data_IF_440000368740
#
_entry.id   IF_440000368740
#
_cell.length_a   1.000
_cell.length_b   1.000
_cell.length_c   1.000
_cell.angle_alpha   90.00
_cell.angle_beta   90.00
_cell.angle_gamma   90.00
#
_symmetry.space_group_name_H-M   'P 1'
#
loop_
_entity.id
_entity.type
_entity.pdbx_description
1 polymer ?
#
# COMPACT_ATOMS: atom_id res chain seq x y z
N UNK A 1 19.09 -32.05 42.30
CA UNK A 1 17.98 -31.03 41.74
C UNK A 1 17.44 -30.89 40.03
N UNK A 2 16.56 -31.11 39.34
CA UNK A 2 16.35 -31.39 38.44
C UNK A 2 16.68 -30.04 37.08
N UNK A 3 16.86 -30.99 35.78
CA UNK A 3 17.26 -29.76 34.86
C UNK A 3 16.27 -28.36 34.69
N UNK A 4 15.32 -28.91 35.44
CA UNK A 4 14.47 -27.26 34.66
C UNK A 4 14.97 -26.75 35.71
N UNK A 5 15.34 -26.69 37.05
CA UNK A 5 15.49 -25.84 37.79
C UNK A 5 16.90 -25.07 37.48
N UNK A 6 17.48 -25.85 36.88
CA UNK A 6 19.12 -24.87 36.20
C UNK A 6 18.72 -23.98 35.32
N UNK A 7 17.73 -24.37 34.74
CA UNK A 7 17.15 -23.15 33.24
C UNK A 7 16.61 -22.35 33.58
N UNK A 8 15.71 -22.62 34.71
CA UNK A 8 14.88 -21.39 35.39
C UNK A 8 15.77 -20.26 36.15
N UNK A 9 16.93 -20.90 36.88
CA UNK A 9 17.65 -20.05 37.65
C UNK A 9 18.33 -19.05 36.40
N UNK A 10 18.96 -19.56 35.56
CA UNK A 10 19.58 -19.00 34.45
C UNK A 10 19.08 -17.72 33.63
N UNK A 11 17.60 -18.35 33.32
CA UNK A 11 16.96 -17.35 32.94
C UNK A 11 16.37 -16.35 33.83
N UNK A 12 16.06 -16.52 34.98
CA UNK A 12 16.08 -15.42 36.05
C UNK A 12 17.64 -14.35 36.24
N UNK A 13 18.57 -14.92 36.07
CA UNK A 13 19.87 -14.40 36.15
C UNK A 13 20.04 -13.32 34.72
N UNK A 14 19.60 -14.07 33.48
CA UNK A 14 19.40 -13.32 32.23
C UNK A 14 18.61 -11.93 32.51
N UNK A 15 17.16 -12.46 32.77
CA UNK A 15 16.28 -10.92 32.85
C UNK A 15 17.13 -10.17 33.61
N UNK A 16 17.46 -10.52 35.07
CA UNK A 16 18.22 -9.77 35.55
C UNK A 16 19.15 -8.95 35.28
N UNK A 17 20.15 -9.60 34.66
CA UNK A 17 20.97 -8.69 33.66
C UNK A 17 20.82 -7.85 32.69
N UNK A 18 19.47 -7.99 31.95
CA UNK A 18 19.19 -7.77 30.87
C UNK A 18 17.50 -6.45 30.87
N UNK A 19 17.87 -6.29 32.30
CA UNK A 19 16.38 -5.04 32.91
C UNK A 19 15.22 -5.64 32.33
N UNK A 20 14.84 -7.14 31.80
CA UNK A 20 13.92 -7.37 31.38
C UNK A 20 12.83 -8.21 32.79
N UNK A 21 11.84 -7.60 32.11
CA UNK A 21 10.99 -7.65 33.40
C UNK A 21 10.50 -9.56 33.19
N UNK A 22 9.86 -10.27 34.25
CA UNK A 22 9.63 -11.76 34.52
C UNK A 22 8.49 -11.52 34.09
N UNK A 23 7.87 -12.89 33.19
CA UNK A 23 7.06 -13.45 32.90
C UNK A 23 5.66 -12.85 33.94
N UNK A 24 4.46 -12.78 33.39
CA UNK A 24 3.50 -12.66 34.09
C UNK A 24 3.15 -11.79 34.67
N UNK A 25 3.14 -10.55 34.82
CA UNK A 25 2.57 -9.87 35.95
C UNK A 25 1.90 -8.69 35.41
N UNK A 26 0.46 -8.33 34.74
CA UNK A 26 -0.05 -7.13 34.43
C UNK A 26 -0.20 -6.86 35.98
N UNK A 27 -0.30 -5.29 35.62
CA UNK A 27 -0.77 -4.33 37.02
C UNK A 27 -1.24 -3.21 36.13
N UNK A 28 -2.14 -3.33 35.81
CA UNK A 28 -3.41 -2.54 35.96
C UNK A 28 -3.96 -2.02 37.15
N UNK A 29 -3.52 -0.73 37.85
CA UNK A 29 -3.69 -0.64 39.04
C UNK A 29 -3.91 0.62 39.03
N UNK A 30 -4.91 1.62 39.18
CA UNK A 30 -4.64 3.02 39.87
C UNK A 30 -3.98 3.24 40.97
N UNK A 31 -3.51 4.70 40.64
CA UNK A 31 -3.21 5.38 42.05
C UNK A 31 -3.10 6.75 41.81
N UNK A 32 -4.39 7.81 41.75
CA UNK A 32 -4.05 9.28 42.19
C UNK A 32 -2.47 9.59 43.11
N UNK A 33 -2.29 10.46 42.65
CA UNK A 33 -2.24 11.94 43.22
C UNK A 33 -0.88 12.64 42.47
N UNK A 34 -1.36 14.31 42.82
CA UNK A 34 -1.25 15.44 43.30
C UNK A 34 0.21 15.93 42.26
N UNK A 35 0.01 16.76 42.04
CA UNK A 35 0.74 17.84 41.48
C UNK A 35 1.10 18.88 42.63
N UNK A 36 2.85 19.09 42.72
CA UNK A 36 3.65 19.76 43.16
C UNK A 36 4.43 20.50 42.55
N UNK A 37 4.97 21.87 42.05
CA UNK A 37 5.51 22.59 41.56
C UNK A 37 7.02 22.33 42.52
N UNK A 38 8.21 22.16 41.40
CA UNK A 38 9.57 23.22 42.31
C UNK A 38 10.12 23.10 40.82
N UNK A 39 11.29 24.36 41.11
CA UNK A 39 11.99 25.07 40.30
C UNK A 39 13.64 24.59 40.08
N UNK A 40 14.53 24.46 39.39
CA UNK A 40 15.65 24.31 38.47
C UNK A 40 16.31 24.13 39.58
N UNK A 41 17.78 23.84 39.29
CA UNK A 41 18.84 24.40 37.97
C UNK A 41 19.44 23.52 37.18
N UNK A 42 19.93 24.62 36.44
CA UNK A 42 20.83 24.13 34.76
C UNK A 42 22.29 23.81 35.18
N UNK A 43 22.88 23.15 34.09
CA UNK A 43 23.88 23.27 33.59
C UNK A 43 24.74 21.99 33.86
N UNK A 44 26.09 21.44 32.70
CA UNK A 44 26.31 21.61 31.63
C UNK A 44 26.38 20.84 30.18
N UNK A 45 26.50 21.08 28.97
CA UNK A 45 26.72 20.20 28.13
C UNK A 45 27.71 19.65 28.26
N UNK A 46 27.90 18.30 28.18
CA UNK A 46 29.18 17.85 27.70
C UNK A 46 29.27 16.71 26.09
N UNK A 47 29.93 16.44 25.42
CA UNK A 47 29.88 16.14 24.20
C UNK A 47 31.10 14.26 24.30
N UNK A 48 30.33 13.85 24.21
CA UNK A 48 30.70 12.22 24.16
C UNK A 48 30.25 11.57 23.59
N UNK A 49 31.50 11.17 22.66
CA UNK A 49 31.63 10.54 21.10
C UNK A 49 31.37 9.32 21.38
N UNK A 50 31.00 8.22 21.01
CA UNK A 50 31.24 6.91 21.31
C UNK A 50 31.25 6.05 19.53
N UNK A 51 32.39 5.30 19.61
CA UNK A 51 32.33 4.44 18.32
C UNK A 51 32.29 3.23 18.24
N UNK A 52 31.71 2.81 16.98
CA UNK A 52 31.51 1.17 16.90
C UNK A 52 30.74 1.08 15.61
N UNK A 53 30.73 1.45 14.33
CA UNK A 53 30.38 0.58 13.32
C UNK A 53 31.01 -1.37 13.23
N UNK A 54 29.90 -2.42 13.57
CA UNK A 54 30.19 -3.46 12.46
C UNK A 54 29.57 -3.56 11.56
N UNK A 55 30.13 -4.08 10.52
CA UNK A 55 29.86 -4.63 9.23
C UNK A 55 28.95 -5.35 9.07
N UNK A 56 27.92 -5.48 8.05
CA UNK A 56 27.52 -6.55 7.69
C UNK A 56 27.62 -7.76 6.23
N UNK A 57 28.04 -8.75 6.70
CA UNK A 57 28.73 -9.26 5.56
C UNK A 57 27.75 -9.69 4.47
N UNK A 58 28.04 -9.64 3.35
CA UNK A 58 27.72 -9.87 2.11
C UNK A 58 26.96 -11.22 1.65
N UNK A 59 25.68 -11.04 0.92
CA UNK A 59 25.00 -12.65 1.00
C UNK A 59 26.18 -13.48 -0.54
N UNK A 60 26.36 -14.52 -0.05
CA UNK A 60 26.10 -15.51 -1.41
C UNK A 60 25.59 -16.09 -1.75
N UNK A 61 25.31 -15.91 -3.15
CA UNK A 61 24.37 -16.67 -4.09
C UNK A 61 25.25 -18.03 -4.37
N UNK A 62 24.09 -19.02 -3.93
CA UNK A 62 24.27 -20.64 -4.53
C UNK A 62 23.48 -20.30 -6.20
N UNK A 63 24.16 -21.07 -7.03
CA UNK A 63 24.21 -21.38 -8.41
C UNK A 63 23.19 -22.54 -8.41
N UNK A 64 22.31 -22.72 -8.81
CA UNK A 64 21.87 -24.37 -8.82
C UNK A 64 22.08 -24.43 -10.42
N UNK A 65 22.19 -25.68 -10.56
CA UNK A 65 21.98 -26.43 -12.49
C UNK A 65 20.36 -26.33 -12.90
N UNK A 66 20.65 -26.54 -14.16
CA UNK A 66 19.38 -26.66 -15.02
C UNK A 66 18.73 -28.23 -14.68
N UNK A 67 17.27 -28.02 -14.87
CA UNK A 67 16.78 -29.65 -14.89
C UNK A 67 16.56 -30.34 -16.34
N UNK A 68 16.27 -31.73 -16.34
CA UNK A 68 16.34 -32.36 -17.56
C UNK A 68 14.80 -31.90 -18.25
N UNK A 69 14.46 -32.13 -19.44
CA UNK A 69 13.90 -32.29 -20.44
C UNK A 69 12.67 -32.82 -20.63
N UNK A 70 11.54 -32.24 -20.57
CA UNK A 70 9.96 -32.79 -20.84
C UNK A 70 9.89 -33.73 -22.38
N UNK A 71 8.97 -35.15 -21.90
CA UNK A 71 8.45 -35.81 -22.50
C UNK A 71 6.90 -34.93 -23.33
N UNK A 72 7.48 -35.34 -24.68
CA UNK A 72 5.92 -34.88 -25.58
C UNK A 72 4.65 -35.08 -24.97
N UNK A 73 3.39 -34.68 -24.92
CA UNK A 73 1.95 -34.72 -25.00
C UNK A 73 1.72 -34.72 -26.11
N UNK A 74 0.83 -35.15 -26.56
CA UNK A 74 0.21 -34.97 -28.21
C UNK A 74 -1.42 -34.61 -27.75
N UNK A 75 -2.29 -33.75 -28.30
CA UNK A 75 -3.54 -33.20 -28.04
C UNK A 75 -4.45 -34.43 -28.57
N UNK A 76 -5.38 -34.67 -28.28
CA UNK A 76 -6.67 -35.00 -28.62
C UNK A 76 -7.58 -34.04 -30.02
N UNK A 77 -8.51 -34.27 -30.67
CA UNK A 77 -8.80 -33.17 -32.13
C UNK A 77 -10.11 -32.46 -31.17
N UNK A 78 -10.47 -31.14 -32.16
CA UNK A 78 -11.64 -30.55 -32.46
C UNK A 78 -12.90 -31.08 -32.51
N UNK A 79 -14.15 -30.93 -31.67
CA UNK A 79 -15.14 -31.11 -32.46
C UNK A 79 -15.71 -29.45 -32.53
N UNK A 80 -16.90 -29.46 -33.20
CA UNK A 80 -17.39 -28.00 -34.41
C UNK A 80 -18.11 -28.09 -33.43
N UNK A 81 -18.93 -26.86 -32.90
CA UNK A 81 -20.46 -26.70 -32.74
C UNK A 81 -20.82 -25.45 -33.34
N UNK A 82 -21.67 -25.17 -34.81
CA UNK A 82 -23.05 -24.21 -34.70
C UNK A 82 -22.79 -22.80 -34.54
N UNK A 83 -23.09 -22.00 -35.24
CA UNK A 83 -23.13 -20.56 -35.77
C UNK A 83 -24.74 -20.85 -35.39
N UNK A 84 -25.17 -19.50 -34.18
CA UNK A 84 -26.68 -18.93 -34.98
C UNK A 84 -26.73 -17.73 -34.21
N UNK A 85 -27.14 -16.99 -35.13
CA UNK A 85 -27.89 -15.20 -34.79
C UNK A 85 -27.01 -14.24 -34.43
N UNK A 86 -26.81 -13.56 -35.21
CA UNK A 86 -26.09 -11.68 -35.12
C UNK A 86 -27.52 -10.96 -34.77
N UNK A 87 -27.55 -9.99 -33.95
CA UNK A 87 -28.64 -8.92 -33.99
C UNK A 87 -28.30 -7.61 -34.13
N UNK A 88 -28.44 -6.74 -35.25
CA UNK A 88 -28.38 -5.70 -35.24
C UNK A 88 -28.87 -4.73 -34.12
N UNK A 89 -28.59 -3.56 -34.30
CA UNK A 89 -28.83 -2.31 -33.21
C UNK A 89 -29.82 -1.46 -33.67
N UNK A 90 -30.58 -0.94 -32.44
CA UNK A 90 -31.81 -0.45 -33.00
C UNK A 90 -31.75 0.54 -33.67
N UNK A 91 -32.98 1.13 -34.35
CA UNK A 91 -32.80 2.71 -35.37
C UNK A 91 -32.74 3.64 -34.03
N UNK A 92 -32.50 5.03 -34.51
CA UNK A 92 -32.96 6.19 -34.02
C UNK A 92 -34.46 6.54 -34.13
N UNK A 93 -34.77 7.58 -33.35
CA UNK A 93 -36.10 8.39 -32.77
C UNK A 93 -36.53 9.61 -33.91
N UNK A 94 -37.53 9.79 -34.55
CA UNK A 94 -37.71 10.62 -35.74
C UNK A 94 -38.16 12.05 -34.61
N UNK A 95 -37.80 13.07 -35.22
CA UNK A 95 -37.87 14.43 -34.94
C UNK A 95 -39.69 14.70 -35.53
N UNK A 96 -40.57 15.08 -35.38
CA UNK A 96 -41.37 15.75 -35.42
C UNK A 96 -42.49 16.41 -34.12
N UNK A 97 -42.49 17.45 -33.37
CA UNK A 97 -44.00 17.93 -33.01
C UNK A 97 -43.52 18.87 -32.57
N UNK A 98 -43.40 20.25 -33.36
CA UNK A 98 -43.99 21.59 -32.98
C UNK A 98 -45.04 21.93 -33.31
N UNK A 99 -45.79 23.38 -32.49
CA UNK A 99 -46.48 24.37 -33.63
C UNK A 99 -45.96 25.30 -32.75
N UNK A 100 -45.02 26.34 -33.30
CA UNK A 100 -45.69 27.22 -34.72
C UNK A 100 -46.48 28.19 -33.88
N UNK A 101 -46.24 29.61 -34.08
CA UNK A 101 -45.32 30.46 -35.03
C UNK A 101 -45.31 32.09 -34.19
N UNK A 102 -44.68 32.86 -34.77
CA UNK A 102 -45.07 34.63 -34.31
C UNK A 102 -43.80 35.08 -34.78
N UNK A 103 -43.28 35.86 -36.04
CA UNK A 103 -42.89 36.55 -35.88
C UNK A 103 -43.36 38.15 -35.82
N UNK A 104 -42.72 38.66 -35.69
CA UNK A 104 -42.92 40.46 -35.43
C UNK A 104 -42.40 41.47 -34.89
N UNK A 105 -41.40 42.06 -35.93
CA UNK A 105 -40.24 43.24 -35.34
C UNK A 105 -41.02 44.49 -35.16
N UNK A 106 -40.32 44.86 -34.46
CA UNK A 106 -39.93 46.70 -34.11
C UNK A 106 -38.86 47.09 -33.04
N UNK A 107 -38.13 47.85 -33.60
CA UNK A 107 -38.13 49.10 -32.18
C UNK A 107 -36.96 49.38 -31.06
N UNK A 108 -35.85 49.57 -31.60
CA UNK A 108 -35.44 49.46 -30.24
C UNK A 108 -35.10 50.88 -29.48
N UNK A 109 -34.57 50.38 -28.69
CA UNK A 109 -34.03 51.89 -26.94
C UNK A 109 -32.82 50.82 -26.71
N UNK A 110 -31.60 51.73 -26.87
CA UNK A 110 -30.15 51.07 -25.99
C UNK A 110 -30.56 51.45 -24.59
N UNK A 111 -30.49 50.17 -23.73
CA UNK A 111 -29.94 50.42 -22.29
C UNK A 111 -28.43 49.97 -22.28
N UNK A 112 -28.07 51.00 -21.67
CA UNK A 112 -26.57 50.68 -21.23
C UNK A 112 -26.25 50.04 -20.31
N UNK A 113 -26.02 48.82 -20.34
CA UNK A 113 -25.21 47.66 -19.92
C UNK A 113 -23.87 47.74 -19.43
N UNK A 114 -23.35 48.14 -18.13
CA UNK A 114 -22.11 47.43 -17.06
C UNK A 114 -21.93 46.14 -18.22
N UNK A 115 -20.65 46.43 -18.26
CA UNK A 115 -19.90 44.97 -18.91
C UNK A 115 -19.65 44.62 -18.02
N UNK A 116 -20.90 43.36 -16.95
CA UNK A 116 -20.45 42.21 -16.62
C UNK A 116 -19.83 41.17 -16.95
N UNK A 117 -18.33 41.53 -16.99
CA UNK A 117 -17.42 40.53 -17.35
C UNK A 117 -17.38 39.26 -16.97
N UNK A 118 -18.63 38.16 -17.55
CA UNK A 118 -18.67 36.97 -17.59
C UNK A 118 -17.65 36.09 -18.23
N UNK A 119 -16.47 36.16 -17.65
CA UNK A 119 -15.15 35.62 -17.52
C UNK A 119 -15.78 34.04 -16.96
N UNK A 120 -17.03 33.45 -17.42
CA UNK A 120 -17.01 31.93 -17.35
C UNK A 120 -15.82 31.36 -17.99
N UNK A 121 -14.61 31.30 -17.40
CA UNK A 121 -13.35 30.89 -17.55
C UNK A 121 -14.29 29.05 -17.34
N UNK A 122 -14.39 28.41 -18.69
CA UNK A 122 -14.98 26.97 -18.79
C UNK A 122 -13.74 26.51 -18.45
N UNK A 123 -13.32 25.71 -16.88
CA UNK A 123 -12.37 24.99 -16.70
C UNK A 123 -12.24 24.14 -17.79
N UNK A 124 -11.29 24.24 -18.36
CA UNK A 124 -10.99 23.54 -19.58
C UNK A 124 -10.18 22.26 -18.78
N UNK A 125 -11.00 20.79 -19.02
CA UNK A 125 -10.55 19.86 -18.81
C UNK A 125 -9.55 19.51 -18.66
N UNK A 126 -8.92 19.05 -17.67
CA UNK A 126 -7.63 18.57 -17.44
C UNK A 126 -7.17 17.59 -18.34
N UNK A 127 -6.11 17.63 -19.19
CA UNK A 127 -5.55 16.40 -20.12
C UNK A 127 -5.59 15.21 -19.13
N UNK A 128 -6.00 14.25 -20.00
CA UNK A 128 -5.98 12.79 -19.27
C UNK A 128 -4.35 12.20 -18.67
N UNK A 129 -3.75 12.28 -17.53
CA UNK A 129 -2.99 11.65 -17.19
C UNK A 129 -1.99 10.78 -18.00
N UNK A 130 -0.77 11.06 -18.05
CA UNK A 130 0.39 10.49 -18.79
C UNK A 130 0.51 9.39 -18.18
N UNK A 131 0.34 7.65 -18.42
CA UNK A 131 1.14 6.86 -18.05
C UNK A 131 2.96 6.61 -18.16
N UNK A 132 3.29 6.66 -17.21
CA UNK A 132 4.56 6.51 -17.51
C UNK A 132 5.42 5.15 -17.48
N UNK A 133 4.62 4.33 -16.59
CA UNK A 133 4.75 2.73 -15.74
C UNK A 133 3.57 2.06 -16.22
N UNK A 134 3.77 0.90 -16.51
CA UNK A 134 2.61 -0.57 -16.10
C UNK A 134 3.77 -1.82 -16.33
N UNK A 135 3.34 -2.31 -16.10
CA UNK A 135 3.73 -4.42 -15.48
C UNK A 135 3.37 -4.75 -16.77
N UNK A 136 3.95 -5.92 -17.34
CA UNK A 136 3.34 -6.99 -18.30
C UNK A 136 3.10 -8.01 -17.54
N UNK A 137 1.35 -8.23 -17.85
CA UNK A 137 0.50 -9.38 -17.37
C UNK A 137 0.86 -10.49 -18.85
N UNK A 138 1.42 -10.40 -19.27
CA UNK A 138 1.65 -11.95 -20.58
C UNK A 138 2.20 -12.61 -19.68
N UNK A 139 1.57 -13.54 -19.84
CA UNK A 139 1.40 -15.25 -19.10
C UNK A 139 3.06 -15.59 -19.62
N UNK A 140 3.24 -15.14 -20.84
CA UNK A 140 4.88 -15.76 -21.07
C UNK A 140 5.91 -15.33 -20.61
N UNK A 141 5.81 -13.91 -20.03
CA UNK A 141 6.70 -12.84 -19.05
C UNK A 141 6.72 -13.72 -17.45
N UNK A 142 7.85 -13.99 -16.80
CA UNK A 142 7.76 -14.24 -15.70
C UNK A 142 7.46 -13.10 -14.45
N UNK A 143 7.15 -13.21 -13.56
CA UNK A 143 6.22 -12.05 -12.67
C UNK A 143 7.54 -12.00 -12.03
N UNK A 144 8.74 -12.70 -12.05
CA UNK A 144 10.32 -12.32 -12.20
C UNK A 144 10.77 -10.97 -12.98
N UNK A 145 9.78 -10.92 -14.00
CA UNK A 145 10.89 -9.86 -14.27
C UNK A 145 10.46 -7.99 -14.43
N UNK A 146 9.05 -8.39 -13.77
CA UNK A 146 8.48 -7.05 -13.24
C UNK A 146 8.86 -6.53 -11.98
N UNK A 147 8.41 -7.86 -10.68
CA UNK A 147 8.66 -8.19 -9.36
C UNK A 147 9.53 -8.79 -8.58
N UNK A 148 10.44 -8.09 -7.58
CA UNK A 148 11.84 -8.61 -7.37
C UNK A 148 10.08 -9.82 -6.08
N UNK A 149 10.34 -11.05 -6.14
CA UNK A 149 9.82 -11.89 -5.15
C UNK A 149 10.50 -12.11 -3.67
N UNK A 150 10.23 -11.67 -2.93
CA UNK A 150 10.35 -11.91 -1.12
C UNK A 150 10.10 -13.30 -1.12
N UNK A 151 11.42 -14.17 -0.08
CA UNK A 151 10.88 -15.67 0.28
C UNK A 151 11.29 -15.47 1.42
N UNK A 152 10.62 -16.61 2.19
CA UNK A 152 11.07 -16.53 3.58
C UNK A 152 9.75 -16.33 4.36
N UNK A 153 9.93 -16.60 5.88
CA UNK A 153 9.25 -16.18 6.74
C UNK A 153 9.57 -14.70 7.87
N UNK A 154 10.64 -14.22 6.95
CA UNK A 154 10.89 -12.69 7.37
C UNK A 154 12.09 -13.52 8.66
N UNK A 155 13.03 -12.39 8.03
CA UNK A 155 14.02 -11.92 9.78
C UNK A 155 13.58 -10.47 10.36
N UNK A 156 13.17 -9.89 11.37
CA UNK A 156 12.82 -11.23 12.48
C UNK A 156 11.51 -12.19 11.85
N UNK A 157 11.33 -13.40 12.64
CA UNK A 157 10.07 -14.52 12.29
C UNK A 157 9.22 -13.77 12.31
N UNK A 158 8.65 -13.82 11.01
CA UNK A 158 6.97 -13.41 10.65
C UNK A 158 6.97 -11.92 10.21
N UNK A 159 8.02 -11.69 9.98
CA UNK A 159 8.15 -10.43 8.88
C UNK A 159 7.81 -9.11 9.90
N UNK A 160 8.32 -9.24 11.19
CA UNK A 160 8.23 -8.47 12.44
C UNK A 160 6.24 -8.08 12.77
N UNK A 161 5.54 -9.16 11.78
CA UNK A 161 3.91 -9.03 12.44
C UNK A 161 3.72 -10.15 13.10
N UNK A 162 4.14 -11.16 13.36
CA UNK A 162 3.94 -12.74 13.53
C UNK A 162 3.16 -13.41 12.25
N UNK A 163 3.32 -12.53 11.05
CA UNK A 163 2.77 -13.72 10.11
C UNK A 163 3.41 -15.51 9.89
N UNK A 164 2.04 -15.95 9.32
CA UNK A 164 2.17 -17.12 9.28
C UNK A 164 2.72 -18.15 8.26
N UNK A 165 2.68 -16.94 7.10
CA UNK A 165 3.31 -17.78 5.44
C UNK A 165 4.55 -18.13 5.33
N UNK A 166 5.03 -18.81 5.18
CA UNK A 166 5.93 -18.47 4.11
C UNK A 166 6.17 -18.41 2.75
N UNK A 167 6.92 -16.85 2.08
CA UNK A 167 7.08 -16.33 1.48
C UNK A 167 7.52 -17.23 -0.18
N UNK A 168 7.20 -17.15 -1.27
CA UNK A 168 7.49 -17.87 -1.77
C UNK A 168 7.73 -17.52 -3.36
N UNK A 169 8.60 -17.79 -4.20
CA UNK A 169 8.59 -17.15 -5.89
C UNK A 169 7.47 -18.42 -6.34
N UNK A 170 7.48 -19.20 -6.03
CA UNK A 170 6.54 -20.79 -7.14
C UNK A 170 5.59 -20.08 -7.46
N UNK A 171 4.68 -20.34 -9.05
CA UNK A 171 3.90 -20.24 -9.87
C UNK A 171 2.53 -20.67 -9.44
N UNK A 172 2.73 -21.15 -8.24
CA UNK A 172 0.92 -21.34 -7.09
C UNK A 172 0.51 -20.49 -6.13
N UNK A 173 1.80 -19.49 -6.04
CA UNK A 173 1.90 -18.20 -5.09
C UNK A 173 1.68 -16.42 -5.95
N UNK A 174 2.05 -16.58 -6.94
CA UNK A 174 2.14 -15.70 -8.11
C UNK A 174 2.32 -15.57 -9.83
N UNK A 175 1.23 -15.70 -10.69
CA UNK A 175 1.14 -15.84 -11.97
C UNK A 175 0.52 -15.44 -12.11
N UNK A 176 0.66 -14.65 -13.89
CA UNK A 176 0.05 -14.28 -15.16
C UNK A 176 -1.33 -14.96 -15.17
N UNK A 177 -2.31 -14.76 -15.43
CA UNK A 177 -3.70 -15.28 -16.04
C UNK A 177 -3.81 -15.59 -17.30
N UNK A 178 -3.84 -16.65 -17.69
CA UNK A 178 -3.91 -17.07 -19.48
C UNK A 178 -3.88 -16.21 -20.73
N UNK A 179 -5.59 -15.56 -20.09
CA UNK A 179 -6.02 -14.40 -20.99
C UNK A 179 -4.25 -13.30 -21.51
N UNK A 180 -4.07 -13.07 -20.21
CA UNK A 180 -2.77 -11.90 -20.28
C UNK A 180 -3.07 -10.33 -19.66
N UNK A 181 -4.04 -10.52 -18.53
CA UNK A 181 -5.07 -9.55 -18.49
C UNK A 181 -4.90 -8.78 -16.96
N UNK A 182 -4.57 -9.90 -15.94
CA UNK A 182 -4.30 -9.84 -14.75
C UNK A 182 -2.99 -10.35 -14.12
N UNK A 183 -2.22 -9.87 -12.84
CA UNK A 183 -1.74 -10.69 -11.93
C UNK A 183 -2.54 -11.02 -10.76
N UNK A 184 -2.18 -12.79 -10.40
CA UNK A 184 -2.89 -12.65 -9.18
C UNK A 184 -1.53 -13.49 -8.04
N UNK A 185 -1.79 -12.72 -7.00
CA UNK A 185 -1.24 -13.09 -5.88
C UNK A 185 -1.56 -14.01 -4.89
N UNK A 186 -1.60 -15.07 -4.62
CA UNK A 186 -1.89 -16.50 -4.08
C UNK A 186 -1.53 -16.55 -2.75
N UNK A 187 -2.35 -16.34 -1.82
CA UNK A 187 -2.15 -17.37 -0.26
C UNK A 187 -2.64 -18.67 -0.20
N UNK A 188 -1.81 -19.63 -0.24
CA UNK A 188 -2.22 -20.90 -0.14
C UNK A 188 -2.45 -21.39 1.30
N UNK A 189 -3.66 -21.59 2.25
CA UNK A 189 -4.08 -22.21 3.25
C UNK A 189 -3.73 -24.04 3.41
N UNK A 190 -3.08 -24.44 4.09
CA UNK A 190 -3.13 -26.01 4.11
C UNK A 190 -2.92 -26.79 5.32
N UNK A 191 -3.95 -26.32 6.47
CA UNK A 191 -2.84 -26.36 8.02
C UNK A 191 -2.89 -27.85 8.45
N UNK A 192 -2.93 -28.43 7.69
CA UNK A 192 -2.91 -30.11 7.98
C UNK A 192 -1.79 -30.39 6.87
N UNK A 193 -1.06 -29.90 6.45
CA UNK A 193 0.18 -30.07 5.89
C UNK A 193 1.29 -31.14 6.24
N UNK A 194 2.22 -31.89 6.12
CA UNK A 194 3.03 -32.62 6.73
C UNK A 194 4.33 -31.69 6.83
N UNK A 195 4.60 -31.09 5.92
CA UNK A 195 5.67 -30.19 5.54
C UNK A 195 5.29 -28.88 6.30
N UNK A 196 5.93 -28.34 7.77
CA UNK A 196 5.31 -27.02 8.28
C UNK A 196 5.17 -26.09 7.00
N UNK A 197 6.56 -25.58 6.59
CA UNK A 197 6.54 -24.85 5.89
C UNK A 197 5.61 -24.33 4.39
N UNK A 198 5.16 -25.78 4.08
CA UNK A 198 4.00 -25.55 3.16
C UNK A 198 2.89 -25.42 3.60
N UNK A 199 2.90 -25.22 5.02
CA UNK A 199 0.83 -25.19 5.38
C UNK A 199 0.60 -23.72 5.33
N UNK A 200 1.57 -23.31 5.15
CA UNK A 200 1.33 -21.56 4.49
C UNK A 200 1.81 -21.05 3.52
N UNK A 201 1.52 -21.07 2.43
CA UNK A 201 2.52 -19.93 1.43
C UNK A 201 1.76 -18.99 0.47
N UNK A 202 2.62 -17.91 0.47
CA UNK A 202 1.96 -16.65 -0.35
C UNK A 202 2.91 -16.43 -1.09
N UNK A 203 2.98 -14.99 -1.38
CA UNK A 203 4.07 -14.30 -2.58
C UNK A 203 3.82 -13.05 -1.89
N UNK A 204 5.15 -12.41 -1.58
CA UNK A 204 5.53 -10.57 -1.39
C UNK A 204 6.36 -10.41 -2.86
N UNK A 205 5.53 -9.41 -3.47
CA UNK A 205 6.18 -8.83 -4.76
C UNK A 205 6.49 -7.43 -4.38
N UNK A 206 8.15 -7.16 -5.16
CA UNK A 206 8.28 -5.74 -4.99
C UNK A 206 8.33 -4.65 -6.33
N UNK A 207 8.01 -4.24 -7.06
CA UNK A 207 8.35 -3.90 -7.97
C UNK A 207 9.95 -3.52 -8.46
N UNK A 208 10.47 -3.84 -9.00
CA UNK A 208 11.82 -3.24 -9.81
C UNK A 208 11.91 -1.88 -10.56
N UNK A 209 10.52 -1.34 -10.67
CA UNK A 209 10.61 0.16 -11.10
C UNK A 209 10.60 0.66 -9.59
N UNK A 210 10.72 1.82 -9.41
CA UNK A 210 10.33 2.72 -8.58
C UNK A 210 9.36 3.74 -8.58
N UNK A 211 8.49 4.90 -7.85
CA UNK A 211 7.84 6.21 -7.99
C UNK A 211 8.53 6.59 -9.34
N UNK A 212 10.18 7.16 -9.57
CA UNK A 212 10.60 7.65 -10.62
C UNK A 212 10.32 9.37 -10.42
N UNK A 213 9.15 9.64 -9.86
CA UNK A 213 8.94 11.29 -9.80
C UNK A 213 8.34 11.63 -8.66
N UNK A 214 8.77 13.33 -8.48
CA UNK A 214 8.46 14.29 -7.10
C UNK A 214 7.15 14.34 -7.22
N UNK A 215 6.11 14.03 -8.35
CA UNK A 215 5.07 14.31 -8.41
C UNK A 215 4.86 13.24 -9.24
N UNK A 216 3.49 12.83 -9.08
CA UNK A 216 2.38 11.68 -9.77
C UNK A 216 1.27 10.86 -8.86
N UNK A 217 0.73 10.02 -9.78
CA UNK A 217 -0.52 8.93 -8.86
C UNK A 217 -0.01 7.69 -9.57
N UNK A 218 -0.03 6.80 -8.42
CA UNK A 218 -0.56 5.15 -8.28
C UNK A 218 -1.83 4.44 -8.34
N UNK A 219 -1.75 3.81 -9.26
CA UNK A 219 -3.38 3.01 -9.50
C UNK A 219 -3.07 1.54 -9.65
N UNK A 220 -4.20 1.50 -8.85
CA UNK A 220 -4.21 -0.07 -9.02
C UNK A 220 -5.95 -0.38 -9.19
N UNK A 221 -6.42 -1.52 -9.54
CA UNK A 221 -8.17 -2.03 -9.81
C UNK A 221 -7.89 -3.60 -9.16
N UNK A 222 -7.81 -3.97 -7.97
CA UNK A 222 -7.99 -4.70 -7.19
C UNK A 222 -9.34 -5.86 -6.71
N UNK A 223 -9.11 -7.00 -6.77
CA UNK A 223 -9.87 -7.84 -6.11
C UNK A 223 -9.69 -8.13 -5.06
N UNK A 224 -9.70 -8.13 -3.87
CA UNK A 224 -9.14 -8.70 -2.70
C UNK A 224 -9.67 -9.73 -1.91
N UNK A 225 -9.09 -10.86 -1.05
CA UNK A 225 -9.85 -11.75 -0.53
C UNK A 225 -9.69 -11.34 0.75
N UNK A 226 -11.55 -11.88 0.67
CA UNK A 226 -11.57 -10.98 2.13
C UNK A 226 -12.63 -12.59 3.37
N UNK A 227 -11.98 -13.02 3.86
CA UNK A 227 -11.82 -13.83 5.00
C UNK A 227 -10.64 -13.78 6.43
N UNK A 228 -11.36 -14.32 7.83
CA UNK A 228 -10.75 -14.56 8.46
C UNK A 228 -9.34 -15.20 8.35
N UNK A 229 -8.44 -14.39 9.01
CA UNK A 229 -6.75 -15.01 9.61
C UNK A 229 -6.44 -14.26 8.18
N UNK A 230 -7.09 -13.78 6.82
CA UNK A 230 -6.68 -13.47 5.57
C UNK A 230 -6.02 -11.94 5.67
N UNK A 231 -4.58 -11.17 5.16
CA UNK A 231 -4.53 -9.82 4.99
C UNK A 231 -3.62 -9.58 4.11
N UNK A 232 -4.36 -8.83 2.75
CA UNK A 232 -3.96 -8.91 1.70
C UNK A 232 -3.32 -7.43 2.00
N UNK A 233 -2.52 -6.40 1.19
CA UNK A 233 -1.70 -5.11 1.37
C UNK A 233 -1.54 -5.05 0.01
N UNK A 234 -1.76 -3.76 -0.18
CA UNK A 234 -1.32 -3.19 -1.64
C UNK A 234 -0.77 -1.96 -0.79
N UNK A 235 0.74 -1.50 -0.72
CA UNK A 235 1.68 -0.33 -0.28
C UNK A 235 2.87 -0.22 -0.39
N UNK A 236 4.00 1.06 -0.01
CA UNK A 236 4.81 1.08 -0.55
C UNK A 236 6.02 0.75 0.82
N UNK A 237 6.73 0.65 -0.06
CA UNK A 237 8.60 0.54 0.90
C UNK A 237 9.51 2.00 0.00
N UNK A 238 10.50 2.60 0.72
CA UNK A 238 11.82 3.14 -0.05
C UNK A 238 12.34 1.65 -0.31
N UNK A 239 12.92 2.07 -1.70
CA UNK A 239 14.37 1.07 -1.92
C UNK A 239 15.23 0.45 -1.31
N UNK A 240 15.60 -0.68 -0.87
CA UNK A 240 16.48 -1.12 -0.03
C UNK A 240 17.85 -1.02 -0.63
N UNK A 241 18.74 -0.68 0.45
CA UNK A 241 18.34 -0.69 1.79
C UNK A 241 17.89 0.44 2.10
N UNK A 242 17.06 0.52 3.01
CA UNK A 242 16.23 1.44 4.07
C UNK A 242 15.99 0.95 5.65
N UNK A 243 16.07 2.67 6.59
CA UNK A 243 16.00 2.03 7.71
C UNK A 243 14.47 1.91 7.90
N UNK A 244 13.57 1.61 8.74
CA UNK A 244 12.35 1.24 8.91
C UNK A 244 12.36 1.61 10.29
N UNK A 245 10.60 2.39 10.99
CA UNK A 245 10.09 3.42 10.30
C UNK A 245 10.24 4.33 9.91
N UNK A 246 12.38 4.79 10.18
CA UNK A 246 12.30 6.36 9.67
C UNK A 246 11.97 6.75 7.94
N UNK A 247 12.37 6.20 7.67
CA UNK A 247 12.32 6.23 6.12
C UNK A 247 11.06 6.29 5.20
N UNK A 248 10.09 5.50 6.10
CA UNK A 248 8.75 6.13 5.75
C UNK A 248 8.38 4.64 5.16
N UNK A 249 6.77 4.24 5.45
CA UNK A 249 5.90 3.33 4.33
C UNK A 249 4.53 3.72 4.47
N UNK A 250 4.08 3.46 3.08
CA UNK A 250 2.87 4.03 3.02
C UNK A 250 1.81 2.80 2.31
N UNK A 251 0.73 2.34 3.51
CA UNK A 251 -0.30 1.34 2.87
C UNK A 251 -1.53 2.11 2.63
N UNK A 252 -1.40 1.79 1.09
CA UNK A 252 -3.18 2.05 -0.07
C UNK A 252 -3.91 1.52 0.48
N UNK A 253 -3.75 0.34 0.32
CA UNK A 253 -4.66 -0.76 1.13
C UNK A 253 -3.93 -2.21 1.62
N UNK A 254 -5.04 -1.81 2.78
CA UNK A 254 -4.92 -3.26 3.86
C UNK A 254 -6.43 -3.04 4.19
N UNK A 255 -6.49 -4.74 4.09
CA UNK A 255 -7.46 -5.08 5.11
C UNK A 255 -7.61 -6.28 5.51
N UNK A 256 -7.91 -6.92 6.63
CA UNK A 256 -8.00 -8.10 7.28
C UNK A 256 -9.27 -8.63 8.31
N UNK A 257 -9.06 -9.98 8.10
CA UNK A 257 -10.04 -10.58 8.46
C UNK A 257 -11.67 -10.81 7.73
N UNK A 258 -11.30 -10.06 6.63
CA UNK A 258 -12.57 -10.38 5.78
C UNK A 258 -13.50 -9.07 6.39
N UNK A 259 -13.68 -8.10 6.62
CA UNK A 259 -13.88 -6.80 8.00
C UNK A 259 -14.23 -5.89 7.34
N UNK A 260 -14.13 -6.19 5.70
CA UNK A 260 -14.43 -5.27 4.80
C UNK A 260 -14.19 -3.52 4.95
N UNK A 261 -12.92 -3.51 5.68
CA UNK A 261 -12.48 -2.23 5.87
C UNK A 261 -11.24 -2.02 5.52
N UNK A 262 -11.31 -1.15 4.48
CA UNK A 262 -9.46 -0.37 4.14
C UNK A 262 -9.36 0.53 5.29
N UNK A 263 -7.83 -0.08 5.59
CA UNK A 263 -7.01 0.56 6.45
C UNK A 263 -5.48 1.16 5.25
N UNK A 264 -5.90 2.66 5.42
CA UNK A 264 -4.62 3.90 4.71
C UNK A 264 -4.41 4.10 5.93
N UNK A 265 -2.34 3.78 5.80
CA UNK A 265 -1.46 4.06 6.87
C UNK A 265 -0.42 4.91 6.24
N UNK A 266 0.55 5.52 7.05
CA UNK A 266 1.51 5.94 6.93
C UNK A 266 2.72 5.95 8.23
N UNK A 267 3.98 5.33 7.80
CA UNK A 267 4.43 5.12 8.99
C UNK A 267 5.69 5.82 8.67
N UNK A 268 5.95 6.12 10.15
CA UNK A 268 7.73 7.03 10.05
C UNK A 268 7.82 7.19 11.22
N UNK A 269 9.68 7.71 11.56
CA UNK A 269 10.08 8.42 13.27
C UNK A 269 10.82 6.33 13.39
N UNK A 270 10.67 6.66 15.23
CA UNK A 270 11.62 5.15 15.26
C UNK A 270 10.72 4.42 16.66
N UNK A 271 11.22 3.08 16.09
CA UNK A 271 10.94 1.98 17.35
C UNK A 271 12.34 2.10 18.12
N UNK A 272 11.97 2.42 20.10
CA UNK A 272 12.47 2.35 21.08
C UNK A 272 12.07 2.95 21.90
N UNK A 273 12.00 2.25 23.00
CA UNK A 273 10.75 2.36 24.60
C UNK A 273 11.85 3.66 25.14
N UNK A 274 11.10 4.76 25.15
CA UNK A 274 11.37 5.72 25.82
C UNK A 274 11.50 7.03 25.50
N UNK A 275 11.64 7.57 23.69
CA UNK A 275 12.07 8.78 23.37
C UNK A 275 10.32 9.73 23.60
N UNK A 276 10.18 10.39 23.81
CA UNK A 276 9.22 11.43 23.58
C UNK A 276 8.26 11.30 22.19
N UNK A 277 8.89 10.80 21.42
CA UNK A 277 8.51 10.46 19.96
C UNK A 277 7.40 9.69 19.52
N UNK A 278 7.05 8.84 20.61
CA UNK A 278 6.40 7.79 20.43
C UNK A 278 4.91 8.05 20.13
N UNK A 279 4.44 8.82 20.01
CA UNK A 279 3.36 9.61 19.82
C UNK A 279 3.35 9.67 17.76
N UNK A 280 4.15 10.20 16.98
CA UNK A 280 4.08 10.15 15.83
C UNK A 280 5.02 8.64 14.65
N UNK A 281 4.50 7.32 15.45
CA UNK A 281 4.83 6.45 14.68
C UNK A 281 3.69 5.85 13.59
N UNK A 282 2.68 6.40 13.42
CA UNK A 282 2.10 6.33 11.74
C UNK A 282 0.71 6.88 12.04
N UNK A 283 0.41 7.34 10.86
CA UNK A 283 -1.24 7.51 11.29
C UNK A 283 -2.02 6.46 10.40
N UNK A 284 -3.59 6.36 10.77
CA UNK A 284 -4.29 5.10 9.90
C UNK A 284 -5.32 6.06 9.61
N UNK A 285 -6.63 5.57 9.03
CA UNK A 285 -7.62 5.91 8.79
C UNK A 285 -8.07 4.94 8.11
N UNK A 286 -9.60 4.67 8.40
CA UNK A 286 -10.50 3.02 8.23
C UNK A 286 -11.25 3.78 7.33
N UNK A 287 -11.77 3.16 5.94
CA UNK A 287 -12.83 3.15 5.07
C UNK A 287 -13.45 1.98 5.05
N UNK A 288 -14.76 1.93 5.64
CA UNK A 288 -16.07 0.86 5.30
C UNK A 288 -16.28 0.37 4.13
N UNK A 289 -15.92 -0.58 3.08
CA UNK A 289 -16.55 -0.50 1.83
C UNK A 289 -17.40 -2.05 1.99
N UNK A 290 -18.30 -1.86 1.86
CA UNK A 290 -19.85 -3.41 2.26
C UNK A 290 -19.40 -4.09 1.69
N UNK A 291 -19.14 -3.44 -0.29
CA UNK A 291 -19.36 -4.62 -1.14
C UNK A 291 -17.40 -5.24 -1.52
N UNK A 292 -16.56 -4.87 -0.81
CA UNK A 292 -15.28 -4.96 -1.05
C UNK A 292 -15.23 -6.70 -1.58
N UNK A 293 -15.77 -7.54 -1.40
CA UNK A 293 -15.80 -9.10 -1.11
C UNK A 293 -16.35 -9.22 -3.10
N UNK A 294 -16.90 -8.34 -3.47
CA UNK A 294 -17.67 -8.88 -4.40
C UNK A 294 -17.71 -7.98 -5.84
N UNK A 295 -16.61 -7.21 -5.81
CA UNK A 295 -15.97 -6.72 -6.56
C UNK A 295 -14.64 -6.10 -7.19
N UNK A 296 -14.28 -5.58 -8.04
CA UNK A 296 -13.17 -4.83 -7.78
C UNK A 296 -12.78 -3.72 -7.55
N UNK A 297 -12.07 -2.78 -6.56
CA UNK A 297 -12.24 -2.00 -6.50
C UNK A 297 -10.99 -1.36 -6.80
N UNK A 298 -10.82 0.15 -6.76
CA UNK A 298 -9.85 1.00 -7.59
C UNK A 298 -9.35 1.55 -6.22
N UNK A 299 -8.28 1.39 -5.72
CA UNK A 299 -7.32 2.64 -5.21
C UNK A 299 -6.08 3.30 -5.70
N UNK A 300 -6.36 4.86 -5.32
CA UNK A 300 -5.05 5.20 -6.20
C UNK A 300 -4.43 6.57 -4.77
N UNK A 301 -3.28 6.29 -4.90
CA UNK A 301 -2.38 7.24 -4.05
C UNK A 301 -1.28 8.41 -5.26
N UNK A 302 -2.23 9.46 -4.37
CA UNK A 302 -1.03 10.63 -5.39
C UNK A 302 -0.38 11.13 -4.15
N UNK A 303 0.96 11.95 -4.89
CA UNK A 303 1.64 12.39 -4.15
C UNK A 303 2.50 13.67 -5.04
N UNK A 304 2.34 14.77 -4.14
CA UNK A 304 2.70 16.00 -4.82
C UNK A 304 3.97 16.64 -3.86
N UNK A 305 5.35 16.41 -4.42
CA UNK A 305 6.64 16.40 -3.33
C UNK A 305 7.81 16.94 -4.24
N UNK A 306 6.94 17.98 -5.87
CA UNK A 306 8.43 18.87 -5.80
C UNK A 306 8.21 20.26 -5.62
N UNK A 307 9.49 20.54 -5.35
CA UNK A 307 10.00 21.95 -4.56
C UNK A 307 9.12 23.41 -4.95
N UNK A 308 7.99 23.57 -5.64
CA UNK A 308 7.15 24.77 -6.22
C UNK A 308 5.87 24.63 -5.96
N UNK A 309 5.53 23.86 -5.45
CA UNK A 309 3.77 23.24 -5.73
C UNK A 309 3.08 23.08 -4.25
N UNK A 310 4.06 22.42 -3.41
CA UNK A 310 3.62 22.04 -1.95
C UNK A 310 3.82 22.22 -0.69
N UNK A 311 4.96 23.52 -0.74
CA UNK A 311 5.63 23.45 0.68
C UNK A 311 6.77 22.51 1.22
N UNK A 312 7.17 21.55 0.48
CA UNK A 312 8.18 20.41 0.34
C UNK A 312 9.74 21.19 1.05
N UNK A 313 10.31 20.93 1.74
CA UNK A 313 11.60 21.13 2.35
C UNK A 313 12.22 20.48 1.27
N UNK A 314 13.45 20.84 0.21
CA UNK A 314 14.29 19.98 -0.55
C UNK A 314 15.55 19.87 0.23
N UNK A 315 16.28 18.73 0.08
CA UNK A 315 17.51 18.01 0.67
C UNK A 315 18.54 19.24 -0.56
N UNK A 316 19.25 19.87 0.05
CA UNK A 316 20.57 20.57 -0.80
C UNK A 316 21.52 19.53 -1.63
N UNK A 317 21.32 18.43 -0.96
CA UNK A 317 22.64 17.89 -1.87
C UNK A 317 22.34 17.08 -2.86
N UNK A 318 20.93 16.98 -3.24
CA UNK A 318 20.41 16.56 -4.59
C UNK A 318 18.79 16.84 -5.14
N UNK A 319 18.83 18.24 -4.48
CA UNK A 319 17.21 18.79 -5.06
C UNK A 319 15.84 17.73 -4.90
N UNK A 320 16.02 16.53 -3.89
CA UNK A 320 14.55 15.69 -3.92
C UNK A 320 13.76 16.55 -2.86
N UNK A 321 12.74 15.82 -2.12
CA UNK A 321 11.49 16.12 -1.32
C UNK A 321 12.54 15.59 0.45
N UNK A 322 12.68 16.65 1.09
CA UNK A 322 13.55 16.23 2.52
C UNK A 322 12.30 15.86 3.33
N UNK A 323 10.82 16.47 3.33
CA UNK A 323 9.60 16.36 3.71
C UNK A 323 8.53 17.63 3.26
N UNK A 324 7.44 17.14 3.84
CA UNK A 324 6.41 18.24 3.54
C UNK A 324 5.72 18.67 2.45
N UNK A 325 6.11 17.52 1.36
CA UNK A 325 5.41 17.45 0.39
C UNK A 325 3.90 16.92 0.64
N UNK A 326 2.90 16.48 -0.24
CA UNK A 326 1.31 16.11 0.18
C UNK A 326 0.89 14.85 -0.40
N UNK A 327 0.09 13.98 0.72
CA UNK A 327 -0.28 12.81 0.07
C UNK A 327 -1.30 12.20 0.42
N UNK A 328 -2.18 11.92 -0.53
CA UNK A 328 -3.84 11.67 -0.29
C UNK A 328 -3.84 10.07 -1.60
N UNK A 329 -4.83 9.25 -0.51
CA UNK A 329 -5.47 8.21 -0.76
C UNK A 329 -6.84 8.31 -1.07
N UNK A 330 -6.73 7.53 -2.34
CA UNK A 330 -8.22 7.93 -2.61
C UNK A 330 -8.84 5.81 -2.89
N UNK A 331 -9.87 5.67 -2.54
CA UNK A 331 -10.82 4.46 -2.63
C UNK A 331 -11.71 4.84 -4.00
N UNK A 332 -12.11 4.12 -4.92
CA UNK A 332 -12.81 4.36 -5.54
C UNK A 332 -13.11 6.20 -6.46
N UNK A 333 -12.22 6.59 -6.84
CA UNK A 333 -11.94 7.83 -6.97
C UNK A 333 -12.11 8.94 -5.67
N UNK A 334 -12.68 8.30 -4.66
CA UNK A 334 -12.75 9.72 -3.48
C UNK A 334 -11.88 9.57 -2.38
N UNK A 335 -11.75 10.64 -1.80
CA UNK A 335 -10.21 10.77 -1.33
C UNK A 335 -10.81 10.18 -0.11
N UNK A 336 -9.65 9.48 0.65
CA UNK A 336 -10.12 9.12 1.96
C UNK A 336 -9.30 9.33 3.13
N UNK A 337 -8.26 9.52 2.55
CA UNK A 337 -7.09 10.25 3.49
C UNK A 337 -5.77 11.16 3.08
N UNK A 338 -5.94 12.41 3.45
CA UNK A 338 -4.54 12.89 3.26
C UNK A 338 -3.60 13.06 3.96
N UNK A 339 -1.93 13.35 4.28
CA UNK A 339 -0.93 13.05 4.98
C UNK A 339 0.10 14.74 4.42
N UNK A 340 0.99 15.53 5.15
CA UNK A 340 1.83 15.36 4.29
C UNK A 340 3.00 14.63 4.69
N UNK A 341 4.10 14.45 4.07
CA UNK A 341 5.37 13.34 4.35
C UNK A 341 5.77 13.89 5.21
N UNK A 342 6.50 13.39 6.19
CA UNK A 342 6.95 13.34 7.27
C UNK A 342 8.41 13.84 6.94
N UNK A 343 9.40 14.77 7.88
CA UNK A 343 10.73 14.89 7.17
C UNK A 343 11.53 13.64 7.91
N UNK A 344 12.46 13.91 7.51
CA UNK A 344 13.50 12.33 7.35
C UNK A 344 13.63 11.27 6.97
N UNK A 345 12.47 11.31 5.61
CA UNK A 345 11.32 10.19 5.22
C UNK A 345 12.03 9.81 3.54
N UNK A 346 12.62 8.73 3.12
CA UNK A 346 13.32 8.83 1.89
C UNK A 346 12.40 9.98 1.23
N UNK A 347 12.67 10.22 0.32
CA UNK A 347 12.32 10.94 -1.19
C UNK A 347 11.53 9.50 -2.07
N UNK A 348 10.63 10.14 -2.20
CA UNK A 348 8.89 9.37 -2.42
C UNK A 348 9.44 8.50 -3.97
N UNK A 349 10.02 9.35 -4.76
CA UNK A 349 10.64 9.11 -6.24
C UNK A 349 11.41 7.73 -6.02
N UNK A 350 12.02 6.79 -5.10
CA UNK A 350 12.85 6.24 -4.76
C UNK A 350 12.21 4.64 -4.01
N UNK A 351 10.67 5.32 -4.21
CA UNK A 351 10.13 4.79 -3.37
C UNK A 351 9.39 2.89 -4.41
N UNK A 352 9.29 1.73 -4.08
CA UNK A 352 8.74 0.51 -4.59
C UNK A 352 7.44 0.43 -4.25
N UNK A 353 6.86 -0.41 -5.25
CA UNK A 353 5.40 -0.69 -4.76
C UNK A 353 5.24 -2.34 -4.57
N UNK A 354 4.32 -2.68 -3.30
CA UNK A 354 4.47 -4.03 -2.68
C UNK A 354 3.39 -4.33 -3.38
N UNK A 355 2.92 -5.95 -3.02
CA UNK A 355 1.81 -6.71 -2.90
C UNK A 355 2.17 -7.80 -2.34
N UNK A 356 1.15 -8.21 -1.26
CA UNK A 356 1.00 -9.51 -0.47
C UNK A 356 -0.22 -10.09 -0.03
N UNK A 357 -0.39 -11.30 0.04
CA UNK A 357 -1.40 -11.53 0.80
C UNK A 357 -0.45 -12.13 2.18
N UNK A 358 -0.75 -11.68 3.12
CA UNK A 358 -0.37 -11.94 4.79
C UNK A 358 -1.54 -13.19 5.19
N UNK A 359 -1.05 -13.84 6.04
CA UNK A 359 -2.45 -14.58 6.90
C UNK A 359 -1.80 -15.26 8.28
N UNK A 360 -2.53 -14.58 9.07
CA UNK A 360 -2.46 -14.36 10.52
C UNK A 360 -1.87 -13.52 10.66
N UNK A 361 -1.26 -13.20 11.87
CA UNK A 361 -0.01 -11.72 12.75
C UNK A 361 -1.11 -10.78 13.58
N UNK A 362 -0.92 -10.22 14.03
CA UNK A 362 -0.70 -9.35 14.94
C UNK A 362 -2.32 -8.64 15.22
N UNK A 363 -1.89 -8.45 13.02
CA UNK A 363 -3.64 -7.25 12.90
C UNK A 363 -4.76 -8.66 12.85
N UNK A 364 -4.30 -9.66 12.85
CA UNK A 364 -5.37 -10.87 12.70
C UNK A 364 -5.99 -11.41 13.84
N UNK A 365 -5.29 -10.53 14.98
CA UNK A 365 -5.48 -11.04 16.98
C UNK A 365 -5.67 -12.57 16.39
N UNK A 366 -4.79 -13.50 16.25
CA UNK A 366 -4.28 -14.75 16.50
C UNK A 366 -5.45 -16.11 15.08
N UNK A 367 -6.32 -15.28 15.01
CA UNK A 367 -6.88 -15.90 13.95
C UNK A 367 -6.06 -16.29 12.55
N UNK A 368 -6.57 -17.65 11.94
CA UNK A 368 -6.18 -18.14 11.33
C UNK A 368 -7.07 -18.59 9.92
N UNK A 369 -6.59 -18.61 8.79
CA UNK A 369 -7.22 -18.59 7.92
C UNK A 369 -7.76 -20.41 7.68
N UNK A 370 -9.37 -20.70 7.59
CA UNK A 370 -9.56 -22.13 6.62
C UNK A 370 -8.61 -22.63 5.83
N UNK A 371 -8.17 -23.82 5.64
CA UNK A 371 -7.71 -24.27 4.40
C UNK A 371 -8.58 -23.95 2.70
N UNK A 372 -7.85 -23.60 1.99
CA UNK A 372 -8.09 -23.16 0.73
C UNK A 372 -7.19 -21.96 0.04
N UNK A 373 -7.52 -21.49 -1.14
CA UNK A 373 -6.88 -20.43 -1.96
C UNK A 373 -7.53 -18.83 -1.58
N UNK A 374 -6.74 -17.89 -1.50
CA UNK A 374 -7.32 -16.79 -0.99
C UNK A 374 -6.44 -15.86 -2.14
N UNK A 375 -7.14 -15.28 -3.07
CA UNK A 375 -6.67 -14.47 -4.44
C UNK A 375 -6.56 -13.06 -4.14
N UNK A 376 -5.62 -12.50 -4.00
CA UNK A 376 -5.21 -11.04 -4.67
C UNK A 376 -5.19 -10.85 -6.05
N UNK A 377 -6.44 -10.19 -6.47
CA UNK A 377 -6.29 -10.14 -8.31
C UNK A 377 -5.95 -9.12 -8.73
N UNK A 378 -4.96 -8.58 -9.05
CA UNK A 378 -4.43 -7.32 -10.08
C UNK A 378 -5.07 -6.88 -11.12
N UNK A 379 -6.52 -6.34 -11.51
CA UNK A 379 -7.00 -6.06 -13.22
C UNK A 379 -6.34 -4.93 -13.50
N UNK A 380 -5.84 -4.11 -12.85
CA UNK A 380 -4.74 -2.87 -13.73
C UNK A 380 -3.97 -2.35 -12.10
N UNK A 381 -2.73 -2.17 -12.84
CA UNK A 381 -1.56 -1.33 -11.91
C UNK A 381 -0.77 -0.36 -12.56
N UNK A 382 -0.77 0.86 -12.59
CA UNK A 382 0.07 1.66 -13.01
C UNK A 382 0.77 3.04 -12.16
N UNK A 383 1.49 3.70 -12.94
CA UNK A 383 1.92 4.77 -12.37
C UNK A 383 1.45 6.28 -13.78
N UNK A 384 0.95 7.28 -13.09
CA UNK A 384 1.04 7.80 -14.04
C UNK A 384 1.18 9.57 -13.20
N UNK A 385 1.69 10.89 -14.76
CA UNK A 385 2.04 11.61 -14.21
C UNK A 385 1.49 12.90 -12.95
N UNK A 386 -0.07 12.24 -13.35
CA UNK A 386 -0.90 12.99 -12.58
C UNK A 386 -1.87 12.75 -11.97
N UNK A 387 -2.79 12.62 -10.71
CA UNK A 387 -3.95 11.90 -10.61
C UNK A 387 -5.46 12.02 -11.58
N UNK A 388 -6.14 11.51 -11.74
CA UNK A 388 -7.36 11.09 -12.41
C UNK A 388 -8.11 12.96 -12.16
N UNK A 389 -8.53 13.79 -13.19
CA UNK A 389 -8.82 15.14 -12.89
C UNK A 389 -7.81 16.18 -12.89
N UNK A 390 -6.55 15.58 -12.27
CA UNK A 390 -5.38 16.57 -12.59
C UNK A 390 -5.42 17.43 -11.23
N UNK A 391 -4.41 18.10 -11.27
CA UNK A 391 -3.29 18.79 -10.01
C UNK A 391 -4.82 19.65 -9.69
N UNK A 392 -5.39 20.07 -10.27
CA UNK A 392 -6.50 21.13 -9.72
C UNK A 392 -7.69 20.18 -8.60
N UNK A 393 -8.10 18.37 -9.24
CA UNK A 393 -8.82 18.36 -8.35
C UNK A 393 -8.42 17.75 -7.30
N UNK A 394 -6.77 16.83 -7.12
CA UNK A 394 -6.15 16.95 -6.03
C UNK A 394 -6.22 18.05 -5.22
N UNK A 395 -5.82 19.33 -5.85
CA UNK A 395 -6.32 20.42 -4.89
C UNK A 395 -7.34 20.70 -3.93
N UNK A 396 -8.27 20.79 -4.96
CA UNK A 396 -9.48 20.59 -4.23
C UNK A 396 -10.06 19.68 -3.15
N UNK A 397 -9.54 18.57 -3.41
CA UNK A 397 -9.79 17.26 -2.25
C UNK A 397 -8.66 17.10 -0.91
N UNK A 398 -7.60 17.81 -1.52
CA UNK A 398 -6.57 17.99 -0.45
C UNK A 398 -7.59 18.95 0.36
N UNK A 399 -8.24 19.88 0.38
CA UNK A 399 -8.98 21.12 1.54
C UNK A 399 -9.67 20.29 2.07
N UNK A 400 -10.38 18.96 1.65
CA UNK A 400 -11.42 18.45 2.22
C UNK A 400 -11.40 17.17 2.88
N UNK A 401 -10.03 16.70 2.24
CA UNK A 401 -10.02 14.75 2.33
C UNK A 401 -9.73 14.89 4.46
N UNK A 402 -9.94 14.90 4.81
CA UNK A 402 -9.31 14.49 6.45
C UNK A 402 -8.16 14.22 6.39
N UNK A 403 -7.30 14.16 7.61
CA UNK A 403 -5.93 13.66 7.67
C UNK A 403 -5.98 12.60 8.46
N UNK A 404 -5.15 11.86 8.39
CA UNK A 404 -4.89 10.33 9.57
C UNK A 404 -4.88 10.62 10.72
N UNK A 405 -5.25 9.51 11.48
CA UNK A 405 -5.50 9.87 12.91
C UNK A 405 -4.53 8.87 13.54
N UNK A 406 -4.09 8.81 14.56
CA UNK A 406 -3.22 7.75 15.78
C UNK A 406 -4.67 6.99 15.80
N UNK A 407 -4.69 5.67 15.31
CA UNK A 407 -5.77 4.82 16.00
C UNK A 407 -5.10 3.91 17.05
#
# INVERSE_FOLDING_TARGET
MSFFNKLKNKAEELNTKHNILPFGQNQNQNQNNQIQQGQAPSAPHQTQTYPGQSQYPAYQQQQQQPPPPSASWQQPAQTTYGNYYAQAPPPPVPFHSRPGGGAGGVGGVPLGGIQQTTAAAAAAAAAPPQIYWRPDFNPAVPVSQTFDQKQGHGDPWGWGNSELQNYTSSPANSFHTPDGKKLVVRALSQPSHRDPEARYTSARLVTRATLGRADGCLSAVLSLPCAEGIWPAFWLLPREPFAWPREGEVDVAETWNGDCRNHACLHWGFYGSGAPEEAAKHLVRETHVPDMAGRPLRFDFAWRCGGGGGGAEVRPSDGKAAGGGRLLWYVDGRPVMRNRMPAGTRPIEDWCVLLNVAMGGNVCQGKTPREGAYDLVVHDLHMSDAPEGGWGKFEHDWQWCADGAVM
#
